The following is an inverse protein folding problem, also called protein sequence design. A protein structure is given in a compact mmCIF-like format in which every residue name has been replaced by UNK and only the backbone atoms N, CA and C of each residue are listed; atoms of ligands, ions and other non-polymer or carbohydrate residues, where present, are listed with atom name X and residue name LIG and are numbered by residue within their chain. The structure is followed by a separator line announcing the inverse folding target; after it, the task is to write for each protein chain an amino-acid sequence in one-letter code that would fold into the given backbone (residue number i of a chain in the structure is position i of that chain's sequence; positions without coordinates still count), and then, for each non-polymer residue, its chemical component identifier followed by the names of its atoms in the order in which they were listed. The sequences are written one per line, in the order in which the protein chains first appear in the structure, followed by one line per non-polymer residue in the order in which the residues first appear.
data_IF_315668962364
#
_entry.id   IF_315668962364
#
_cell.length_a   1.000
_cell.length_b   1.000
_cell.length_c   1.000
_cell.angle_alpha   90.00
_cell.angle_beta   90.00
_cell.angle_gamma   90.00
#
_symmetry.space_group_name_H-M   'P 1'
#
loop_
_entity.id
_entity.type
_entity.pdbx_description
1 polymer ?
#
# COMPACT_ATOMS: atom_id res chain seq x y z
N UNK A 1 -3.57 2.72 15.15
CA UNK A 1 -3.56 3.66 14.09
C UNK A 1 -2.73 2.53 13.22
N UNK A 2 -3.23 2.35 11.81
CA UNK A 2 -2.09 1.30 11.28
C UNK A 2 -0.39 2.50 10.89
N UNK A 3 0.58 1.64 11.37
CA UNK A 3 1.69 1.70 10.80
C UNK A 3 1.96 1.41 9.71
N UNK A 4 1.50 1.87 8.40
CA UNK A 4 2.56 1.63 7.23
C UNK A 4 3.96 1.17 6.95
N UNK A 5 4.91 2.02 7.67
CA UNK A 5 6.07 2.09 7.60
C UNK A 5 6.80 0.86 8.40
N UNK A 6 6.22 1.05 9.55
CA UNK A 6 6.80 -0.27 10.19
C UNK A 6 6.51 -1.88 9.89
N UNK A 7 5.25 -1.94 9.19
CA UNK A 7 4.82 -2.84 8.45
C UNK A 7 5.96 -3.55 7.19
N UNK A 8 6.15 -2.58 6.48
CA UNK A 8 6.67 -2.86 5.25
C UNK A 8 8.20 -2.97 5.76
N UNK A 9 8.81 -2.05 6.55
CA UNK A 9 9.97 -2.30 7.14
C UNK A 9 10.09 -3.91 7.95
N UNK A 10 9.08 -4.07 8.61
CA UNK A 10 9.29 -5.92 9.16
C UNK A 10 9.17 -7.08 7.89
N UNK A 11 8.39 -6.41 6.93
CA UNK A 11 8.25 -7.42 6.02
C UNK A 11 9.52 -7.54 5.35
N UNK A 12 10.55 -6.33 5.10
CA UNK A 12 11.75 -6.01 4.25
C UNK A 12 12.77 -6.57 5.15
N UNK A 13 12.63 -6.74 6.29
CA UNK A 13 13.47 -7.08 7.27
C UNK A 13 13.65 -8.90 7.36
N UNK A 14 12.27 -9.27 7.77
CA UNK A 14 12.19 -10.68 7.22
C UNK A 14 12.45 -11.60 6.47
N UNK A 15 12.07 -10.34 4.84
CA UNK A 15 12.28 -11.19 3.67
C UNK A 15 13.44 -11.24 3.05
N UNK A 16 13.62 -9.99 3.25
CA UNK A 16 15.48 -9.36 2.59
C UNK A 16 16.84 -9.61 3.48
N UNK A 17 16.11 -8.92 4.74
CA UNK A 17 17.80 -8.73 5.53
C UNK A 17 18.23 -10.01 6.46
N UNK A 18 16.99 -11.11 6.32
CA UNK A 18 17.01 -12.33 7.12
C UNK A 18 17.06 -12.04 8.52
N UNK A 19 16.37 -11.23 9.04
CA UNK A 19 15.52 -10.91 10.63
C UNK A 19 17.30 -9.53 10.90
N UNK A 20 18.39 -9.37 10.31
CA UNK A 20 19.18 -8.28 10.70
C UNK A 20 18.63 -6.44 10.48
N UNK A 21 18.62 -5.24 10.72
CA UNK A 21 18.44 -4.49 10.33
C UNK A 21 19.59 -3.61 10.69
N UNK A 22 19.99 -3.45 9.24
CA UNK A 22 21.28 -2.45 9.12
C UNK A 22 20.53 -1.57 9.61
N UNK A 23 22.02 -0.68 10.32
CA UNK A 23 21.87 0.39 11.27
C UNK A 23 21.31 1.38 10.37
N UNK A 24 21.96 1.29 8.88
CA UNK A 24 21.86 2.56 7.95
C UNK A 24 20.20 2.29 7.10
N UNK A 25 19.57 1.41 7.66
CA UNK A 25 18.22 1.10 6.73
C UNK A 25 17.38 2.33 7.48
N UNK A 26 16.86 3.01 7.02
CA UNK A 26 15.90 4.12 6.90
C UNK A 26 14.81 3.94 5.91
N UNK A 27 13.66 4.66 6.59
CA UNK A 27 12.89 4.80 5.27
C UNK A 27 13.16 5.89 4.05
N UNK A 28 14.04 6.39 4.13
CA UNK A 28 14.46 6.93 2.68
C UNK A 28 15.76 6.07 2.18
N UNK A 29 16.26 5.02 2.62
CA UNK A 29 17.29 3.96 1.89
C UNK A 29 16.87 3.52 0.71
N UNK A 30 17.32 3.55 -0.27
CA UNK A 30 16.90 3.08 -1.74
C UNK A 30 17.36 1.15 -1.60
N UNK A 31 16.15 0.55 -2.02
CA UNK A 31 16.03 -1.00 -1.67
C UNK A 31 17.07 -1.27 -3.10
N UNK A 32 16.85 -0.63 -3.96
CA UNK A 32 17.95 -0.87 -5.48
C UNK A 32 19.24 -0.85 -5.50
N UNK A 33 19.91 0.71 -4.81
CA UNK A 33 21.03 0.95 -4.64
C UNK A 33 22.08 0.63 -3.70
N UNK A 34 21.10 0.46 -2.23
CA UNK A 34 21.85 -0.38 -1.04
C UNK A 34 22.17 -1.71 -1.59
N UNK A 35 21.08 -2.29 -2.58
CA UNK A 35 20.84 -3.94 -3.40
C UNK A 35 20.42 -4.70 -1.79
N UNK A 36 19.44 -4.03 -1.21
CA UNK A 36 18.70 -4.60 -0.15
C UNK A 36 17.59 -5.68 -0.91
N UNK A 37 17.29 -4.99 -2.26
CA UNK A 37 16.20 -5.94 -2.79
C UNK A 37 16.64 -5.84 -4.28
N UNK A 38 16.61 -6.88 -4.78
CA UNK A 38 16.89 -7.10 -6.25
C UNK A 38 15.65 -7.15 -7.08
N UNK A 39 15.75 -6.67 -8.44
CA UNK A 39 13.94 -6.56 -9.51
C UNK A 39 13.01 -7.72 -9.13
N UNK A 40 13.69 -8.45 -9.03
CA UNK A 40 12.60 -10.00 -8.68
C UNK A 40 12.28 -9.30 -7.35
N UNK A 41 12.54 -9.45 -6.73
CA UNK A 41 12.23 -8.00 -4.93
C UNK A 41 10.85 -7.69 -4.94
N UNK A 42 11.49 -6.85 -5.71
CA UNK A 42 10.35 -6.01 -5.93
C UNK A 42 9.09 -6.19 -6.96
N UNK A 43 8.94 -7.14 -7.09
CA UNK A 43 7.58 -7.92 -7.52
C UNK A 43 7.44 -9.00 -6.42
N UNK A 44 7.61 -9.09 -5.37
CA UNK A 44 7.40 -9.91 -4.04
C UNK A 44 6.64 -8.76 -3.48
N UNK A 45 7.47 -7.44 -2.96
CA UNK A 45 6.79 -6.65 -2.75
C UNK A 45 5.52 -5.87 -2.70
N UNK A 46 5.52 -5.50 -4.15
CA UNK A 46 4.16 -5.71 -5.09
C UNK A 46 3.26 -6.59 -4.37
N UNK A 47 3.56 -7.90 -4.62
CA UNK A 47 2.44 -9.49 -4.48
C UNK A 47 2.35 -8.97 -3.18
N UNK A 48 3.14 -9.27 -2.13
CA UNK A 48 2.69 -8.80 -0.80
C UNK A 48 1.40 -7.29 -0.47
N UNK A 49 2.04 -6.09 -0.77
CA UNK A 49 1.16 -4.84 -0.74
C UNK A 49 0.14 -5.45 -1.45
N UNK A 50 -0.39 -5.80 -2.73
CA UNK A 50 -1.33 -6.10 -3.16
C UNK A 50 -2.44 -7.09 -2.16
N UNK A 51 -1.89 -7.96 -1.75
CA UNK A 51 -2.74 -8.90 -0.68
C UNK A 51 -3.13 -8.55 0.45
N UNK A 52 -2.10 -7.71 1.01
CA UNK A 52 -2.40 -7.29 2.31
C UNK A 52 -3.20 -6.18 2.20
N UNK A 53 -3.39 -5.24 1.46
CA UNK A 53 -4.14 -3.52 1.10
C UNK A 53 -5.22 -3.52 0.09
N UNK A 54 -5.31 -5.20 -0.38
CA UNK A 54 -6.13 -5.06 -1.50
C UNK A 54 -6.03 -4.01 -2.15
N UNK A 55 -5.16 -4.03 -3.12
CA UNK A 55 -5.20 -2.55 -4.02
C UNK A 55 -4.68 -3.16 -5.36
N UNK A 56 -4.69 -2.69 -6.45
CA UNK A 56 -3.79 -3.44 -7.68
C UNK A 56 -3.05 -2.14 -7.71
N UNK A 57 -2.03 -2.84 -8.37
CA UNK A 57 -0.60 -2.11 -8.56
C UNK A 57 -0.43 -2.46 -9.77
N UNK A 58 -0.42 -1.26 -11.05
CA UNK A 58 -0.52 -1.26 -12.65
C UNK A 58 0.90 -1.45 -12.63
N UNK A 59 1.45 -1.78 -13.72
CA UNK A 59 2.74 -2.36 -14.59
C UNK A 59 3.74 -0.51 -14.83
N UNK A 60 2.91 0.48 -15.09
CA UNK A 60 3.36 1.75 -15.02
C UNK A 60 3.92 2.45 -13.51
N UNK A 61 2.96 1.58 -12.18
CA UNK A 61 3.68 2.28 -11.26
C UNK A 61 4.59 1.28 -10.56
N UNK A 62 4.80 0.27 -11.30
CA UNK A 62 6.52 -0.24 -10.85
C UNK A 62 7.10 0.27 -11.39
N UNK A 63 7.53 1.69 -10.95
CA UNK A 63 8.50 2.53 -10.74
C UNK A 63 10.03 2.11 -9.53
N UNK A 64 10.71 2.61 -9.88
CA UNK A 64 11.37 3.01 -8.54
C UNK A 64 11.14 4.29 -7.50
N UNK A 65 10.37 5.14 -8.41
CA UNK A 65 9.73 6.32 -8.15
C UNK A 65 9.10 6.06 -6.76
N UNK A 66 8.24 5.05 -6.86
CA UNK A 66 7.38 4.14 -5.86
C UNK A 66 7.63 3.60 -5.47
N UNK A 67 8.61 2.61 -5.55
CA UNK A 67 8.62 1.29 -5.24
C UNK A 67 10.17 1.42 -4.27
N UNK A 68 11.38 2.05 -4.69
CA UNK A 68 12.81 2.19 -4.50
C UNK A 68 12.92 2.80 -3.10
N UNK A 69 11.65 2.94 -2.11
CA UNK A 69 11.93 3.53 -0.98
C UNK A 69 10.60 2.96 0.12
N UNK A 70 10.76 2.68 1.85
CA UNK A 70 9.65 2.67 2.07
C UNK A 70 8.49 3.84 2.32
N UNK A 71 9.41 5.55 2.46
CA UNK A 71 8.53 6.44 1.98
C UNK A 71 8.24 6.22 0.66
N UNK A 72 8.78 6.06 -0.07
CA UNK A 72 7.64 6.13 -1.62
C UNK A 72 6.69 5.18 -1.38
N UNK A 73 7.16 3.85 -0.86
CA UNK A 73 5.82 2.57 -1.00
C UNK A 73 4.61 3.61 0.04
N UNK A 74 4.70 4.08 0.98
CA UNK A 74 4.01 4.24 2.28
C UNK A 74 3.16 5.55 1.42
N UNK A 75 3.96 6.13 0.69
CA UNK A 75 3.14 7.51 0.22
C UNK A 75 2.41 6.97 -1.34
N UNK A 76 2.83 5.85 -2.12
CA UNK A 76 1.55 5.20 -3.32
C UNK A 76 0.75 4.47 -2.03
N UNK A 77 0.82 4.26 -1.18
CA UNK A 77 -0.15 3.48 -0.34
C UNK A 77 -1.39 4.61 0.06
N UNK A 78 -0.66 5.39 0.68
CA UNK A 78 -1.45 6.45 1.28
C UNK A 78 -2.19 7.12 0.18
N UNK A 79 -1.79 7.40 -1.29
CA UNK A 79 -2.47 7.63 -2.44
C UNK A 79 -3.43 6.78 -3.09
N UNK A 80 -3.16 5.51 -3.12
CA UNK A 80 -4.08 4.36 -3.29
C UNK A 80 -5.54 3.89 -2.74
N UNK A 81 -5.21 3.69 -1.17
CA UNK A 81 -6.11 3.34 -0.10
C UNK A 81 -6.92 4.26 -0.29
N UNK A 82 -6.96 5.66 -0.79
CA UNK A 82 -7.61 6.80 -1.01
C UNK A 82 -7.67 7.51 0.57
N UNK A 83 -6.67 7.16 1.53
CA UNK A 83 -7.21 8.25 2.82
C UNK A 83 -7.16 9.71 2.41
N UNK A 84 -7.85 10.13 1.22
CA UNK A 84 -8.93 11.21 1.22
C UNK A 84 -10.05 10.94 2.72
N UNK A 85 -10.05 11.99 3.37
CA UNK A 85 -10.97 12.31 4.19
C UNK A 85 -12.58 12.24 3.79
N UNK A 86 -13.31 10.43 4.20
CA UNK A 86 -14.88 10.43 3.69
C UNK A 86 -15.64 11.49 3.72
N UNK A 87 -15.66 12.18 2.89
CA UNK A 87 -17.08 12.81 2.18
C UNK A 87 -18.03 12.16 1.20
N UNK A 88 -18.20 10.94 1.22
CA UNK A 88 -18.94 10.63 0.52
C UNK A 88 -20.28 10.82 0.45
N UNK A 89 -21.01 12.18 0.55
CA UNK A 89 -21.75 12.78 -0.01
C UNK A 89 -22.35 12.31 -1.03
N UNK A 90 -23.65 11.67 -1.32
CA UNK A 90 -24.29 11.28 -2.44
C UNK A 90 -24.35 9.38 -2.67
N UNK A 91 -25.41 8.91 -2.55
CA UNK A 91 -26.93 9.27 -3.35
C UNK A 91 -27.42 8.17 -2.14
N UNK A 92 -28.61 8.90 -1.45
CA UNK A 92 -30.01 8.55 -1.26
C UNK A 92 -30.59 8.31 -3.09
N UNK A 93 -30.83 7.39 -3.37
CA UNK A 93 -32.10 6.85 -3.46
C UNK A 93 -32.14 5.82 -4.44
N UNK A 94 -32.58 4.07 -3.55
CA UNK A 94 -32.95 3.25 -3.76
C UNK A 94 -34.50 3.32 -3.60
N UNK A 95 -35.29 2.98 -3.94
CA UNK A 95 -36.97 2.01 -4.11
C UNK A 95 -38.01 2.61 -3.03
N UNK A 96 -38.44 3.50 -2.93
CA UNK A 96 -39.24 3.98 -2.93
C UNK A 96 -40.37 2.23 -2.66
N UNK A 97 -40.55 1.58 -2.07
CA UNK A 97 -41.72 0.15 -1.56
C UNK A 97 -42.44 1.00 -1.37
N UNK A 98 -43.87 0.67 -2.36
CA UNK A 98 -45.01 0.68 -2.16
C UNK A 98 -45.70 1.35 -1.36
N UNK A 99 -46.68 2.09 -1.97
CA UNK A 99 -48.41 2.55 -1.54
C UNK A 99 -48.73 1.19 -1.31
N UNK A 100 -49.38 0.80 -0.08
CA UNK A 100 -50.07 -0.03 0.65
C UNK A 100 -51.45 1.40 1.80
N UNK A 101 -51.52 1.87 0.95
CA UNK A 101 -53.26 2.81 1.10
C UNK A 101 -54.19 1.20 0.91
N UNK A 102 -54.56 0.86 1.95
CA UNK A 102 -56.00 0.00 2.42
C UNK A 102 -56.15 0.60 3.34
N UNK A 103 -57.07 1.58 3.14
CA UNK A 103 -58.87 1.50 3.92
C UNK A 103 -59.53 0.16 4.06
#
# INVERSE_FOLDING_TARGET
MRNLEAEIKNFLVENFLFGEPDEDFTSETSFLEEGIIDSTGILELVTFLEETYEIQIEDEELVPENLDSIKNVVQFLKRKLKIEGTETSDESVHSQYGKVAFA
#
